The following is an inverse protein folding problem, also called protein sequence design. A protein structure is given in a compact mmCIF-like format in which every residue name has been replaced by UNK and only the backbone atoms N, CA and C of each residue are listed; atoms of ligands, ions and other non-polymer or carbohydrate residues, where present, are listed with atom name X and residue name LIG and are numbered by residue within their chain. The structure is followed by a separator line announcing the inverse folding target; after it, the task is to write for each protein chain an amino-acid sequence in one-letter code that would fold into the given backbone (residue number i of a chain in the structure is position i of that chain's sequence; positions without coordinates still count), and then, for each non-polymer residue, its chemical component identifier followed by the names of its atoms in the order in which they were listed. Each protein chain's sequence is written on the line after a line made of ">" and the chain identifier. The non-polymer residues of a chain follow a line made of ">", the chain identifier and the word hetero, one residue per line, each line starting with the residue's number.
data_IF_508004848300
#
_entry.id   IF_508004848300
#
_cell.length_a   1.000
_cell.length_b   1.000
_cell.length_c   1.000
_cell.angle_alpha   90.00
_cell.angle_beta   90.00
_cell.angle_gamma   90.00
#
_symmetry.space_group_name_H-M   'P 1'
#
loop_
_entity.id
_entity.type
_entity.pdbx_description
1 polymer ?
#
# COMPACT_ATOMS: atom_id res chain seq x y z
N UNK A 1 -5.17 20.20 4.15
CA UNK A 1 -4.60 19.20 3.15
C UNK A 1 -4.63 17.81 3.41
N UNK A 2 -4.40 16.98 3.07
CA UNK A 2 -4.28 15.48 3.20
C UNK A 2 -3.15 15.25 4.03
N UNK A 3 -2.62 14.25 4.83
CA UNK A 3 -1.47 14.21 5.42
C UNK A 3 -0.50 12.99 4.08
N UNK A 4 0.43 13.76 4.40
CA UNK A 4 1.73 13.00 3.17
C UNK A 4 3.25 12.55 3.31
N UNK A 5 4.14 12.07 3.17
CA UNK A 5 5.22 12.07 3.35
C UNK A 5 6.33 12.06 1.91
N UNK A 6 6.90 13.43 2.22
CA UNK A 6 8.15 13.82 0.98
C UNK A 6 9.64 13.56 1.72
N UNK A 7 10.16 12.66 0.92
CA UNK A 7 11.44 12.70 1.33
C UNK A 7 12.59 12.41 0.58
N UNK A 8 12.97 13.43 -0.01
CA UNK A 8 13.74 13.76 -1.41
C UNK A 8 15.30 13.34 -1.26
N UNK A 9 15.60 12.33 -2.21
CA UNK A 9 17.27 12.22 -2.19
C UNK A 9 18.26 13.49 -1.92
N UNK A 10 19.20 13.37 -0.93
CA UNK A 10 20.27 14.25 -0.70
C UNK A 10 21.33 14.50 -2.14
N UNK A 11 21.10 13.42 -3.09
CA UNK A 11 22.17 13.10 -3.38
C UNK A 11 21.65 13.53 -5.13
N UNK A 12 21.16 14.72 -5.73
CA UNK A 12 21.03 15.03 -6.59
C UNK A 12 22.52 15.41 -7.49
N UNK A 13 23.31 15.87 -6.95
CA UNK A 13 24.17 16.25 -7.56
C UNK A 13 25.33 14.93 -7.72
N UNK A 14 25.40 14.96 -9.29
CA UNK A 14 25.98 13.80 -10.40
C UNK A 14 25.38 12.54 -10.40
N UNK A 15 23.88 12.64 -10.31
CA UNK A 15 23.63 11.32 -10.58
C UNK A 15 22.68 11.58 -12.28
N UNK A 16 22.72 10.13 -12.67
CA UNK A 16 22.50 10.44 -14.27
C UNK A 16 21.17 10.23 -13.70
N UNK A 17 20.55 9.47 -12.62
CA UNK A 17 19.09 9.45 -13.07
C UNK A 17 17.83 10.10 -12.08
N UNK A 18 17.14 10.64 -12.04
CA UNK A 18 16.00 11.00 -10.98
C UNK A 18 14.61 9.55 -10.75
N UNK A 19 14.70 8.84 -9.98
CA UNK A 19 13.60 7.96 -9.37
C UNK A 19 12.74 8.23 -8.49
N UNK A 20 11.47 8.62 -8.84
CA UNK A 20 10.69 8.09 -7.76
C UNK A 20 9.66 6.95 -7.06
N UNK A 21 9.68 6.80 -5.98
CA UNK A 21 9.41 6.00 -5.42
C UNK A 21 8.24 5.95 -4.46
N UNK A 22 6.66 5.87 -5.69
CA UNK A 22 5.99 6.14 -4.88
C UNK A 22 5.06 5.26 -3.99
N UNK A 23 4.90 5.60 -2.89
CA UNK A 23 4.01 4.37 -1.62
C UNK A 23 2.70 4.77 -1.55
N UNK A 24 1.96 3.52 -1.86
CA UNK A 24 0.28 3.44 -1.80
C UNK A 24 0.28 2.54 -0.26
N UNK A 25 -0.42 2.91 0.17
CA UNK A 25 -1.12 2.64 1.55
C UNK A 25 -2.42 1.58 1.29
N UNK A 26 -1.98 0.52 2.40
CA UNK A 26 -2.58 -0.54 2.96
C UNK A 26 -4.51 0.19 3.09
N UNK A 27 -5.36 -0.80 3.62
CA UNK A 27 -6.31 -0.81 4.23
C UNK A 27 -6.79 -0.51 5.95
N UNK A 28 -6.71 0.46 6.67
CA UNK A 28 -6.93 2.06 6.43
C UNK A 28 -5.86 2.18 5.77
N UNK A 29 -6.09 3.31 4.86
CA UNK A 29 -5.49 4.10 3.88
C UNK A 29 -4.37 5.21 4.60
N UNK A 30 -3.59 5.42 5.42
CA UNK A 30 -3.17 6.65 6.21
C UNK A 30 -1.67 6.31 6.23
N UNK A 31 -0.98 7.55 5.95
CA UNK A 31 0.55 6.94 5.32
C UNK A 31 1.13 7.39 6.82
N UNK A 32 0.58 8.26 7.91
CA UNK A 32 1.28 8.01 8.71
C UNK A 32 1.73 6.83 9.67
N UNK A 33 1.01 5.78 9.36
CA UNK A 33 1.44 4.34 9.94
C UNK A 33 3.06 4.34 9.42
N UNK A 34 3.53 4.73 8.24
CA UNK A 34 4.45 3.72 7.69
C UNK A 34 5.21 4.54 7.81
N UNK A 35 5.72 5.88 8.55
CA UNK A 35 6.51 6.71 8.73
C UNK A 35 7.71 6.20 9.19
N UNK A 36 8.03 5.86 10.03
CA UNK A 36 9.23 4.73 10.60
C UNK A 36 9.55 3.65 9.74
N UNK A 37 9.01 2.98 8.94
CA UNK A 37 9.49 2.34 7.73
C UNK A 37 9.95 3.28 6.82
N UNK A 38 9.00 4.16 6.25
CA UNK A 38 9.90 4.95 5.06
C UNK A 38 11.03 5.77 5.36
N UNK A 39 11.32 6.32 6.69
CA UNK A 39 12.26 7.31 7.27
C UNK A 39 13.15 6.59 7.14
N UNK A 40 13.14 4.97 7.87
CA UNK A 40 14.32 3.99 7.53
C UNK A 40 14.69 3.86 6.56
N UNK A 41 13.72 3.52 5.70
CA UNK A 41 14.09 2.76 3.92
C UNK A 41 15.02 4.56 3.54
N UNK A 42 14.65 5.46 3.43
CA UNK A 42 15.25 6.46 3.07
C UNK A 42 16.92 6.45 3.75
N UNK A 43 16.63 6.50 5.03
CA UNK A 43 18.27 6.42 5.41
C UNK A 43 19.37 5.07 4.69
N UNK A 44 18.81 4.09 4.36
CA UNK A 44 19.09 3.20 3.54
C UNK A 44 19.39 3.33 2.08
N UNK A 45 18.68 3.88 1.36
CA UNK A 45 18.91 4.41 0.03
C UNK A 45 19.89 5.30 -0.35
N UNK A 46 20.23 6.58 0.97
CA UNK A 46 21.52 7.25 1.05
C UNK A 46 22.78 7.12 0.91
N UNK A 47 22.71 5.58 1.46
CA UNK A 47 24.14 5.03 1.25
C UNK A 47 24.00 4.42 -0.01
N UNK A 48 23.30 3.94 -0.86
CA UNK A 48 23.53 2.94 -1.99
C UNK A 48 23.44 3.82 -3.14
N UNK A 49 23.06 4.94 -2.76
CA UNK A 49 22.49 6.12 -4.03
C UNK A 49 24.11 6.34 -4.96
N UNK A 50 24.27 6.59 -6.01
CA UNK A 50 25.09 6.09 -6.88
C UNK A 50 25.01 7.22 -8.13
N UNK A 51 24.20 6.30 -9.19
CA UNK A 51 23.99 7.01 -10.35
C UNK A 51 22.30 7.16 -10.45
N UNK A 52 21.31 6.88 -9.56
CA UNK A 52 20.17 7.18 -9.71
C UNK A 52 19.50 8.00 -8.08
N UNK A 53 19.42 8.98 -7.83
CA UNK A 53 18.56 9.40 -6.92
C UNK A 53 17.28 9.14 -6.71
N UNK A 54 16.94 8.94 -4.98
CA UNK A 54 15.54 7.85 -5.45
C UNK A 54 14.95 8.95 -4.25
N UNK A 55 13.86 9.58 -4.91
CA UNK A 55 12.64 10.30 -4.00
C UNK A 55 11.77 9.25 -3.47
N UNK A 56 11.28 9.53 -2.00
CA UNK A 56 10.00 8.54 -1.75
C UNK A 56 8.91 9.47 -1.68
N UNK A 57 7.74 9.43 -1.85
CA UNK A 57 6.74 10.32 -1.91
C UNK A 57 5.49 9.22 -1.33
N UNK A 58 4.47 9.64 -0.37
CA UNK A 58 3.42 9.00 -0.06
C UNK A 58 1.99 9.72 0.17
N UNK A 59 1.28 9.48 0.33
CA UNK A 59 0.05 10.24 0.42
C UNK A 59 -1.03 9.21 1.71
N UNK A 60 -1.93 9.75 2.04
CA UNK A 60 -3.22 8.61 2.37
C UNK A 60 -4.05 8.65 1.07
N UNK A 61 -4.69 7.33 1.50
CA UNK A 61 -5.73 7.32 0.10
C UNK A 61 -6.75 7.81 0.62
N UNK A 62 -7.58 8.77 -0.61
CA UNK A 62 -8.62 9.78 -0.46
C UNK A 62 -9.86 9.01 0.26
N UNK A 63 -10.31 10.08 1.23
CA UNK A 63 -11.35 10.22 2.17
C UNK A 63 -11.14 9.69 3.43
N UNK A 64 -9.67 9.73 3.68
CA UNK A 64 -9.33 8.91 5.19
C UNK A 64 -8.77 9.93 5.80
N UNK A 65 -8.85 11.09 5.47
CA UNK A 65 -8.55 12.64 5.97
C UNK A 65 -9.99 13.21 5.95
N UNK A 66 -10.38 13.92 6.99
CA UNK A 66 -11.39 14.79 7.11
C UNK A 66 -11.47 16.24 6.33
N UNK A 67 -10.22 16.47 6.06
CA UNK A 67 -9.94 17.87 4.97
C UNK A 67 -9.39 17.90 3.91
N UNK A 68 -9.58 16.07 3.49
CA UNK A 68 -9.70 15.77 1.94
C UNK A 68 -10.73 15.90 1.37
N UNK A 69 -11.54 15.63 1.70
CA UNK A 69 -13.39 15.74 1.61
C UNK A 69 -15.01 16.53 2.37
N UNK A 70 -15.79 16.66 1.86
CA UNK A 70 -16.88 17.25 2.32
C UNK A 70 -17.21 16.05 3.02
N UNK A 71 -18.49 16.00 4.22
CA UNK A 71 -19.02 15.06 5.18
C UNK A 71 -19.08 14.02 4.26
N UNK A 72 -18.94 12.75 4.32
CA UNK A 72 -19.83 11.84 3.47
C UNK A 72 -21.52 11.84 3.85
N UNK A 73 -22.27 11.70 2.63
CA UNK A 73 -23.56 11.58 2.84
C UNK A 73 -24.10 10.71 1.59
N UNK A 74 -25.55 10.30 1.25
CA UNK A 74 -26.20 9.78 0.20
C UNK A 74 -25.53 10.03 -1.25
N UNK A 75 -25.59 11.85 -1.14
CA UNK A 75 -24.98 12.69 -2.69
C UNK A 75 -23.42 12.31 -2.36
N UNK A 76 -22.29 11.67 -1.87
CA UNK A 76 -21.11 11.88 -1.58
C UNK A 76 -20.84 10.83 -1.33
N UNK A 77 -20.61 10.10 -1.66
CA UNK A 77 -20.25 8.60 -0.97
C UNK A 77 -18.73 8.73 -0.51
N UNK A 78 -18.37 7.54 0.36
CA UNK A 78 -17.07 6.90 -0.06
C UNK A 78 -16.03 6.48 -1.10
N UNK A 79 -15.03 6.64 -0.67
CA UNK A 79 -14.30 6.40 -2.23
C UNK A 79 -14.07 4.71 -2.35
N UNK A 80 -14.50 4.29 -3.14
CA UNK A 80 -14.37 2.62 -3.65
C UNK A 80 -13.11 2.69 -4.43
N UNK A 81 -12.73 1.04 -4.18
CA UNK A 81 -11.36 0.35 -5.05
C UNK A 81 -11.10 1.22 -6.15
N UNK A 82 -12.07 1.40 -7.28
CA UNK A 82 -11.87 1.90 -8.53
C UNK A 82 -11.83 3.40 -8.31
N UNK A 83 -12.41 4.09 -7.22
CA UNK A 83 -12.08 5.42 -7.32
C UNK A 83 -10.58 5.58 -6.75
N UNK A 84 -10.05 5.02 -5.71
CA UNK A 84 -9.12 5.08 -5.30
C UNK A 84 -7.78 4.69 -6.10
N UNK A 85 -7.73 3.49 -6.88
CA UNK A 85 -7.44 3.51 -8.48
C UNK A 85 -7.20 4.56 -9.45
N UNK A 86 -8.23 5.12 -9.72
CA UNK A 86 -8.59 6.52 -10.74
C UNK A 86 -7.43 7.70 -9.86
N UNK A 87 -7.87 7.84 -8.98
CA UNK A 87 -7.19 9.31 -8.06
C UNK A 87 -6.30 8.78 -7.72
N UNK A 88 -5.04 7.87 -7.26
CA UNK A 88 -3.76 7.76 -7.20
C UNK A 88 -3.31 7.40 -8.46
N UNK A 89 -3.47 7.01 -9.82
CA UNK A 89 -3.10 6.55 -11.23
C UNK A 89 -2.88 8.75 -10.81
N UNK A 90 -3.44 9.39 -10.96
CA UNK A 90 -4.02 10.73 -11.28
C UNK A 90 -2.07 11.76 -10.91
N UNK A 91 -2.35 11.13 -9.19
CA UNK A 91 -1.49 11.71 -8.15
C UNK A 91 0.15 11.10 -8.98
N UNK A 92 -0.33 9.90 -9.21
CA UNK A 92 1.16 9.25 -9.62
C UNK A 92 1.58 9.79 -10.85
N UNK A 93 0.70 10.23 -11.77
CA UNK A 93 1.38 10.78 -13.14
C UNK A 93 1.54 12.26 -12.93
N UNK A 94 0.82 12.90 -12.26
CA UNK A 94 1.15 14.19 -11.57
C UNK A 94 2.75 14.28 -11.06
N UNK A 95 3.21 13.49 -9.66
CA UNK A 95 4.26 13.57 -9.13
C UNK A 95 5.49 12.90 -10.33
N UNK A 96 5.01 11.83 -10.72
CA UNK A 96 6.17 11.58 -11.99
C UNK A 96 6.55 12.14 -13.10
N UNK A 97 6.02 13.47 -13.22
CA UNK A 97 6.72 13.91 -14.17
C UNK A 97 8.00 14.54 -14.33
N UNK A 98 8.58 14.88 -13.00
CA UNK A 98 9.87 15.59 -12.48
C UNK A 98 10.67 14.22 -12.81
N UNK A 99 10.60 13.07 -13.05
CA UNK A 99 11.21 12.03 -12.58
C UNK A 99 11.55 11.15 -13.86
N UNK A 100 12.63 10.70 -14.12
CA UNK A 100 13.19 9.36 -15.29
C UNK A 100 12.30 8.35 -15.42
N UNK A 101 11.81 7.71 -13.85
CA UNK A 101 11.04 6.44 -14.06
C UNK A 101 10.64 6.72 -12.74
N UNK A 102 8.84 6.11 -11.98
CA UNK A 102 8.28 5.38 -11.35
C UNK A 102 8.69 4.38 -10.62
N UNK A 103 8.91 4.05 -9.58
CA UNK A 103 8.56 2.86 -8.80
C UNK A 103 7.36 2.80 -8.03
N UNK A 104 5.97 1.71 -7.89
CA UNK A 104 5.27 1.54 -7.64
C UNK A 104 5.19 0.51 -6.46
N UNK A 105 5.20 1.29 -4.69
CA UNK A 105 5.25 0.37 -3.74
C UNK A 105 4.13 0.35 -3.13
N UNK A 106 3.65 -1.12 -3.12
CA UNK A 106 2.29 -1.34 -2.30
C UNK A 106 1.98 -1.99 -1.16
N UNK A 107 1.32 -1.43 -0.09
CA UNK A 107 0.75 -2.85 0.73
C UNK A 107 -0.34 -3.02 0.79
N UNK A 108 -0.52 -4.12 1.42
CA UNK A 108 -1.89 -5.06 0.93
C UNK A 108 -2.76 -4.52 -0.14
N UNK A 109 -4.42 -3.92 -0.22
CA UNK A 109 -4.83 -3.46 -0.62
C UNK A 109 -3.89 -2.67 -1.99
N UNK A 110 -2.97 -1.77 -1.79
CA UNK A 110 -1.99 -0.73 -1.98
C UNK A 110 -1.19 -1.31 -3.34
N UNK A 111 -1.08 -2.67 -2.96
CA UNK A 111 -0.54 -3.34 -3.92
C UNK A 111 -1.64 -3.71 -5.08
N UNK A 112 -2.54 -4.09 -4.88
CA UNK A 112 -3.55 -4.18 -5.60
C UNK A 112 -3.64 -2.96 -7.03
N UNK A 113 -3.80 -1.75 -5.97
CA UNK A 113 -3.66 -0.60 -6.92
C UNK A 113 -2.32 -0.71 -7.67
N UNK A 114 -0.98 -0.83 -7.19
CA UNK A 114 -0.01 -0.65 -8.02
C UNK A 114 -0.28 -1.01 -9.07
N UNK A 115 -0.62 -2.94 -9.04
CA UNK A 115 -0.52 -3.46 -10.35
C UNK A 115 -1.74 -2.83 -11.43
N UNK A 116 -2.91 -2.48 -10.89
CA UNK A 116 -3.84 -2.12 -12.11
C UNK A 116 -3.53 -0.82 -12.31
N UNK A 117 -2.47 0.02 -11.81
CA UNK A 117 -2.04 1.36 -12.22
C UNK A 117 -1.33 0.93 -13.34
N UNK A 118 -0.45 -0.08 -13.20
CA UNK A 118 0.13 -0.94 -14.30
C UNK A 118 -0.10 -1.47 -15.56
N UNK A 119 -1.51 -1.69 -14.93
CA UNK A 119 -2.13 -2.97 -16.05
C UNK A 119 -2.83 -1.49 -16.82
N UNK A 120 -3.32 -0.82 -16.14
CA UNK A 120 -4.29 0.48 -16.87
C UNK A 120 -3.31 1.59 -18.08
N UNK A 121 -2.37 1.74 -16.94
CA UNK A 121 -1.53 2.69 -17.92
C UNK A 121 -0.40 1.56 -19.51
N UNK A 122 -0.17 0.48 -18.87
CA UNK A 122 0.25 -0.47 -20.26
C UNK A 122 -0.57 -0.64 -21.39
N UNK A 123 -1.95 -0.76 -21.08
CA UNK A 123 -2.69 -1.21 -22.16
C UNK A 123 -3.46 0.64 -22.81
N UNK A 124 -3.65 1.25 -21.98
CA UNK A 124 -3.39 3.00 -22.34
C UNK A 124 -3.21 3.77 -21.90
N UNK A 125 -2.06 4.62 -22.13
CA UNK A 125 -0.76 5.13 -21.95
C UNK A 125 -1.45 7.01 -22.14
N UNK A 126 -2.65 6.94 -22.93
CA UNK A 126 -2.70 8.42 -23.44
C UNK A 126 -3.10 9.57 -21.95
N UNK A 127 -3.36 8.95 -21.08
CA UNK A 127 -3.40 9.78 -19.33
C UNK A 127 -2.27 10.53 -18.59
N UNK A 128 -1.31 9.94 -19.14
CA UNK A 128 0.15 9.98 -18.64
C UNK A 128 1.22 9.52 -19.61
N UNK A 129 1.20 10.41 -20.66
CA UNK A 129 1.92 9.64 -22.07
C UNK A 129 3.76 9.51 -21.13
N UNK A 130 4.17 10.93 -20.67
CA UNK A 130 5.38 10.60 -20.28
C UNK A 130 6.17 10.00 -18.79
N UNK A 131 4.93 9.08 -18.19
CA UNK A 131 4.80 8.67 -17.42
C UNK A 131 5.84 7.07 -17.36
N UNK A 132 6.84 7.07 -16.60
CA UNK A 132 7.69 5.65 -17.38
C UNK A 132 7.78 4.99 -15.95
N UNK A 133 6.63 3.72 -15.55
CA UNK A 133 6.02 2.92 -14.59
C UNK A 133 7.54 1.77 -14.74
N UNK A 134 8.72 1.85 -13.97
CA UNK A 134 9.79 0.93 -14.12
C UNK A 134 9.25 -0.69 -13.30
N UNK A 135 9.47 -0.53 -11.93
CA UNK A 135 8.76 -1.44 -11.06
C UNK A 135 8.15 -1.51 -10.13
N UNK A 136 7.06 -2.39 -9.37
CA UNK A 136 6.13 -2.49 -8.41
C UNK A 136 6.65 -3.10 -7.54
N UNK A 137 7.22 -2.71 -6.13
CA UNK A 137 7.30 -3.54 -4.48
C UNK A 137 5.55 -3.30 -4.37
N UNK A 138 5.71 -5.02 -4.40
CA UNK A 138 4.19 -5.32 -3.41
C UNK A 138 3.84 -6.00 -2.39
N UNK A 139 4.27 -5.05 -1.25
CA UNK A 139 4.46 -5.94 0.07
C UNK A 139 3.32 -6.45 0.63
N UNK A 140 3.40 -7.54 1.44
CA UNK A 140 2.23 -8.39 2.05
C UNK A 140 0.80 -7.98 1.06
N UNK A 141 0.61 -8.21 -0.32
CA UNK A 141 -0.21 -8.45 -0.89
C UNK A 141 -1.25 -8.76 -1.23
N UNK A 142 -2.83 -8.12 -1.36
CA UNK A 142 -3.89 -9.09 -2.01
C UNK A 142 -4.18 -8.84 -3.12
N UNK A 143 -3.49 -10.02 -3.75
CA UNK A 143 -3.77 -9.87 -5.31
C UNK A 143 -5.04 -10.30 -6.26
N UNK A 144 -5.40 -11.86 -5.26
CA UNK A 144 -6.79 -12.38 -5.58
C UNK A 144 -7.17 -12.86 -4.03
N UNK A 145 -8.63 -13.42 -4.37
CA UNK A 145 -9.73 -14.17 -3.38
C UNK A 145 -9.26 -13.77 -2.34
N UNK A 146 -9.72 -12.36 -1.72
CA UNK A 146 -9.56 -11.93 -0.48
C UNK A 146 -10.49 -12.05 0.39
N UNK A 147 -11.95 -12.77 -0.13
CA UNK A 147 -13.14 -13.01 0.45
C UNK A 147 -13.06 -14.54 1.25
N UNK A 148 -11.75 -15.38 0.69
CA UNK A 148 -11.56 -16.55 1.14
C UNK A 148 -10.49 -16.23 1.73
N UNK A 149 -9.85 -15.40 2.45
CA UNK A 149 -8.93 -15.09 3.39
C UNK A 149 -9.99 -15.17 4.66
N UNK A 150 -8.85 -15.74 5.89
CA UNK A 150 -9.47 -15.84 6.92
C UNK A 150 -10.57 -14.52 7.49
N UNK A 151 -9.98 -13.17 7.59
CA UNK A 151 -10.26 -12.34 7.90
C UNK A 151 -11.38 -11.59 6.94
N UNK A 152 -11.23 -11.88 5.29
CA UNK A 152 -11.97 -12.15 4.32
C UNK A 152 -13.59 -13.10 4.46
N UNK A 153 -13.17 -13.93 5.23
CA UNK A 153 -14.31 -14.75 5.40
C UNK A 153 -15.16 -14.22 6.64
N UNK A 154 -14.41 -13.88 7.34
CA UNK A 154 -15.07 -13.38 9.03
C UNK A 154 -15.86 -12.02 8.71
N UNK A 155 -15.07 -11.03 7.48
CA UNK A 155 -15.66 -9.64 7.29
C UNK A 155 -17.19 -10.02 6.57
N UNK A 156 -17.03 -11.00 5.23
CA UNK A 156 -18.27 -11.28 4.58
C UNK A 156 -19.14 -12.01 5.48
N UNK A 157 -19.30 -13.00 6.48
CA UNK A 157 -20.12 -13.06 7.59
C UNK A 157 -20.91 -11.77 7.94
N UNK A 158 -19.69 -11.12 8.31
CA UNK A 158 -20.09 -10.09 9.64
C UNK A 158 -21.05 -8.91 8.34
N UNK A 159 -20.58 -8.90 6.69
CA UNK A 159 -21.54 -8.00 6.35
C UNK A 159 -23.24 -8.76 5.96
N UNK A 160 -22.87 -9.70 5.91
CA UNK A 160 -24.31 -10.58 5.74
C UNK A 160 -25.60 -10.35 7.27
N UNK A 161 -24.77 -10.59 8.24
CA UNK A 161 -25.24 -10.37 9.68
C UNK A 161 -25.92 -8.89 9.97
N UNK A 162 -24.86 -8.13 9.27
CA UNK A 162 -25.60 -6.29 9.84
C UNK A 162 -25.60 -5.74 8.46
N UNK A 163 -26.87 -5.66 7.68
CA UNK A 163 -26.81 -4.77 6.80
C UNK A 163 -26.56 -3.02 7.15
N UNK A 164 -25.73 -2.36 5.91
CA UNK A 164 -25.48 -1.25 5.77
C UNK A 164 -24.05 -1.05 7.42
N UNK A 165 -22.90 -2.07 7.18
CA UNK A 165 -21.89 -2.79 8.01
C UNK A 165 -21.22 -1.43 8.14
N UNK A 166 -20.83 -0.39 7.01
CA UNK A 166 -20.54 0.85 6.96
C UNK A 166 -20.78 1.77 7.73
N UNK A 167 -22.25 1.91 8.02
CA UNK A 167 -22.89 2.77 8.79
C UNK A 167 -22.71 2.29 10.54
N UNK A 168 -23.31 1.04 10.66
CA UNK A 168 -23.30 0.51 11.74
C UNK A 168 -22.04 0.57 12.40
N UNK A 169 -20.61 0.14 11.39
CA UNK A 169 -19.24 0.43 12.17
C UNK A 169 -18.77 1.68 12.97
N UNK A 170 -19.80 3.02 12.05
CA UNK A 170 -19.07 4.09 12.31
C UNK A 170 -19.98 4.59 13.82
N UNK A 171 -21.18 4.37 13.48
CA UNK A 171 -22.11 4.87 14.97
C UNK A 171 -21.14 4.07 16.26
N UNK A 172 -21.36 2.94 15.94
CA UNK A 172 -20.77 1.90 17.31
C UNK A 172 -18.95 2.39 17.96
N UNK A 173 -18.63 2.95 16.27
CA UNK A 173 -16.77 3.46 17.15
C UNK A 173 -17.18 4.90 17.55
N UNK A 174 -18.22 6.06 16.98
CA UNK A 174 -18.30 6.96 17.53
C UNK A 174 -19.23 7.10 19.25
N UNK A 175 -19.94 5.46 19.52
CA UNK A 175 -20.88 5.51 20.60
C UNK A 175 -19.74 5.02 21.38
N UNK A 176 -19.16 4.24 21.27
CA UNK A 176 -18.19 4.09 22.11
C UNK A 176 -16.77 4.61 22.83
N UNK A 177 -16.34 5.26 21.71
CA UNK A 177 -15.10 6.06 21.63
C UNK A 177 -15.09 7.52 21.66
N UNK A 178 -16.04 7.78 21.91
CA UNK A 178 -16.91 9.34 21.88
C UNK A 178 -16.60 9.85 22.84
N UNK A 179 -17.05 9.30 24.36
CA UNK A 179 -16.45 9.72 25.15
C UNK A 179 -14.59 9.57 25.61
N UNK A 180 -14.39 8.84 24.94
CA UNK A 180 -12.83 8.97 25.42
C UNK A 180 -11.70 10.11 24.48
N UNK A 181 -10.79 10.49 25.64
CA UNK A 181 -10.21 11.07 24.85
C UNK A 181 -8.64 10.33 23.95
N UNK A 182 -8.60 11.27 22.89
CA UNK A 182 -7.56 10.74 22.16
C UNK A 182 -6.77 9.35 22.50
N UNK A 183 -5.26 10.18 23.63
CA UNK A 183 -4.91 9.90 24.12
C UNK A 183 -5.60 8.53 25.47
N UNK A 184 -6.26 8.33 25.67
CA UNK A 184 -7.22 6.88 26.44
C UNK A 184 -6.90 5.95 24.97
N UNK A 185 -7.51 6.06 23.75
CA UNK A 185 -7.54 5.26 22.68
C UNK A 185 -6.16 5.12 22.30
N UNK A 186 -5.31 5.41 22.40
CA UNK A 186 -4.07 5.70 22.07
C UNK A 186 -3.26 4.58 22.68
N UNK A 187 -3.60 5.02 24.26
CA UNK A 187 -3.25 3.79 25.46
C UNK A 187 -3.59 2.50 25.11
N UNK A 188 -4.90 2.05 25.11
CA UNK A 188 -5.74 0.94 24.93
C UNK A 188 -5.30 0.25 23.83
N UNK A 189 -4.60 1.31 22.54
CA UNK A 189 -5.03 0.66 21.07
C UNK A 189 -3.20 -0.23 21.70
N UNK A 190 -2.20 0.63 22.05
CA UNK A 190 -0.59 0.27 22.38
C UNK A 190 -0.76 -0.85 23.46
N UNK A 191 -1.40 -0.95 24.24
CA UNK A 191 -1.55 -2.06 25.19
C UNK A 191 -1.95 -3.16 24.44
N UNK A 192 -3.68 -3.13 24.01
CA UNK A 192 -4.44 -4.36 23.13
C UNK A 192 -3.42 -4.89 22.41
N UNK A 193 -3.37 -4.18 21.36
CA UNK A 193 -2.71 -4.79 19.84
C UNK A 193 -0.83 -4.56 20.24
N UNK A 194 -0.46 -4.67 20.40
CA UNK A 194 1.19 -4.45 20.93
C UNK A 194 1.53 -3.42 20.00
N UNK A 195 1.07 -2.52 19.01
CA UNK A 195 1.28 -1.77 18.47
C UNK A 195 2.54 0.00 19.14
N UNK A 196 3.22 -0.02 18.02
CA UNK A 196 4.15 1.00 18.68
C UNK A 196 3.47 2.43 19.00
N UNK A 197 3.47 2.93 20.05
CA UNK A 197 2.92 4.71 20.61
C UNK A 197 2.92 5.20 19.13
N UNK A 198 3.45 5.71 17.81
CA UNK A 198 3.12 6.12 16.79
C UNK A 198 1.89 5.59 16.18
N UNK A 199 1.97 4.32 15.70
CA UNK A 199 0.81 3.82 15.16
C UNK A 199 -0.56 3.44 15.89
N UNK A 200 -0.39 3.49 17.38
CA UNK A 200 -1.68 3.47 17.66
C UNK A 200 -2.02 5.15 17.99
N UNK A 201 -0.89 6.02 18.12
CA UNK A 201 -1.97 7.29 18.21
C UNK A 201 -2.51 7.67 16.45
N UNK A 202 -1.78 6.76 15.64
CA UNK A 202 -2.48 6.85 14.31
C UNK A 202 -4.12 6.15 14.53
N UNK A 203 -4.00 5.40 15.13
CA UNK A 203 -5.30 4.15 14.94
C UNK A 203 -6.52 5.03 15.98
N UNK A 204 -5.84 5.66 16.89
CA UNK A 204 -6.82 6.23 17.71
C UNK A 204 -7.21 7.85 17.15
N UNK A 205 -6.96 8.33 16.70
CA UNK A 205 -6.72 9.48 15.42
C UNK A 205 -7.97 9.04 14.27
N UNK A 206 -7.56 7.96 13.72
CA UNK A 206 -8.65 6.97 12.95
C UNK A 206 -9.72 6.78 13.40
N UNK A 207 -9.99 6.04 14.50
CA UNK A 207 -11.13 5.90 15.11
C UNK A 207 -11.85 6.79 15.69
N UNK A 208 -11.27 8.16 15.77
CA UNK A 208 -12.06 9.45 16.61
C UNK A 208 -12.34 10.03 15.51
N UNK A 209 -11.85 10.03 14.30
CA UNK A 209 -11.90 10.93 12.54
C UNK A 209 -13.63 11.00 12.51
N UNK A 210 -14.15 11.87 11.65
CA UNK A 210 -15.52 11.84 11.29
C UNK A 210 -15.94 11.09 10.72
N UNK A 211 -15.16 10.64 9.39
CA UNK A 211 -15.42 9.76 7.89
C UNK A 211 -14.62 8.63 7.62
N UNK A 212 -13.09 8.28 8.73
CA UNK A 212 -12.17 7.62 8.55
C UNK A 212 -12.32 6.07 8.79
N UNK A 213 -13.46 5.94 9.37
CA UNK A 213 -14.16 4.60 9.97
C UNK A 213 -15.22 4.15 8.90
N UNK A 214 -16.15 4.60 8.45
CA UNK A 214 -16.62 4.70 7.39
C UNK A 214 -15.76 4.70 6.03
N UNK A 215 -15.09 5.37 5.66
CA UNK A 215 -14.05 5.18 4.39
C UNK A 215 -13.38 3.49 4.69
N UNK A 216 -13.20 3.37 5.70
CA UNK A 216 -12.09 2.15 5.98
C UNK A 216 -12.93 0.81 5.46
N UNK A 217 -13.95 0.52 6.17
CA UNK A 217 -15.03 -0.23 6.15
C UNK A 217 -15.92 -0.49 4.33
N UNK A 218 -16.11 0.66 4.37
CA UNK A 218 -16.54 1.15 2.50
C UNK A 218 -15.56 0.15 1.79
N UNK A 219 -14.29 0.81 1.47
CA UNK A 219 -13.28 0.41 0.59
C UNK A 219 -13.29 -1.55 1.26
N UNK A 220 -13.07 -1.97 2.11
CA UNK A 220 -13.03 -3.14 2.44
C UNK A 220 -13.92 -3.69 2.12
N UNK A 221 -15.20 -3.30 2.03
CA UNK A 221 -16.57 -3.89 0.90
C UNK A 221 -15.99 -4.03 0.13
N UNK A 222 -15.91 -2.95 -0.91
CA UNK A 222 -15.33 -2.93 -2.63
C UNK A 222 -14.06 -3.83 -2.90
N UNK A 223 -13.35 -4.09 -1.85
CA UNK A 223 -12.17 -4.52 -2.10
C UNK A 223 -12.43 -6.31 -1.81
N UNK A 224 -13.50 -6.57 -1.27
CA UNK A 224 -14.20 -8.19 -1.26
C UNK A 224 -14.82 -8.34 -2.22
N UNK A 225 -15.23 -7.68 -2.94
CA UNK A 225 -16.02 -7.50 -4.25
C UNK A 225 -15.24 -7.38 -5.60
N UNK A 226 -14.03 -6.94 -5.42
CA UNK A 226 -13.66 -6.84 -6.54
C UNK A 226 -12.02 -7.52 -6.43
N UNK A 227 -11.39 -7.67 -5.56
CA UNK A 227 -10.44 -8.61 -5.69
C UNK A 227 -10.79 -10.54 -5.15
N UNK A 228 -11.09 -11.13 -6.49
CA UNK A 228 -11.79 -11.97 -7.03
C UNK A 228 -10.44 -12.82 -7.67
N UNK A 229 -10.82 -13.55 -8.76
CA UNK A 229 -10.02 -14.39 -9.76
C UNK A 229 -9.02 -12.69 -10.60
N UNK A 230 -7.36 -13.12 -10.58
CA UNK A 230 -6.69 -12.54 -10.96
C UNK A 230 -7.36 -12.19 -12.87
N UNK A 231 -7.34 -11.09 -13.36
CA UNK A 231 -7.44 -10.57 -14.63
C UNK A 231 -6.49 -10.48 -15.55
N UNK A 232 -5.38 -9.94 -15.13
CA UNK A 232 -4.35 -9.74 -15.66
C UNK A 232 -3.69 -10.64 -16.57
N UNK A 233 -2.68 -9.80 -17.57
CA UNK A 233 -2.28 -10.87 -18.39
C UNK A 233 -1.05 -11.51 -18.26
N UNK A 234 -0.27 -12.46 -19.26
CA UNK A 234 0.70 -13.08 -18.75
C UNK A 234 1.93 -11.85 -18.97
N UNK A 235 1.98 -10.88 -20.03
CA UNK A 235 2.83 -9.92 -19.91
C UNK A 235 2.84 -8.54 -19.27
N UNK A 236 1.89 -8.06 -18.36
CA UNK A 236 1.82 -7.37 -17.12
C UNK A 236 3.02 -7.70 -16.68
N UNK A 237 3.55 -9.36 -16.55
CA UNK A 237 4.35 -10.24 -15.48
C UNK A 237 5.56 -9.87 -15.91
N UNK A 238 5.58 -10.04 -17.51
CA UNK A 238 6.56 -9.96 -18.03
C UNK A 238 8.13 -9.08 -16.93
N UNK A 239 8.87 -9.13 -17.72
CA UNK A 239 10.02 -8.19 -17.30
C UNK A 239 10.21 -6.90 -18.13
N UNK A 240 10.78 -5.89 -17.05
CA UNK A 240 10.74 -4.50 -17.89
C UNK A 240 11.80 -4.51 -18.94
N UNK A 241 11.09 -4.65 -20.46
CA UNK A 241 11.47 -4.75 -21.41
C UNK A 241 12.87 -4.71 -21.60
N UNK A 242 13.96 -5.56 -21.93
CA UNK A 242 14.94 -5.56 -22.39
C UNK A 242 16.85 -5.06 -22.06
N UNK A 243 16.32 -4.05 -20.87
CA UNK A 243 17.41 -3.08 -20.57
C UNK A 243 18.28 -3.87 -19.56
N UNK A 244 17.60 -4.28 -18.93
CA UNK A 244 18.06 -5.08 -17.33
C UNK A 244 18.40 -6.29 -16.71
N UNK A 245 17.62 -7.12 -17.59
CA UNK A 245 16.60 -8.24 -17.28
C UNK A 245 15.93 -8.63 -16.00
N UNK A 246 16.12 -7.49 -15.15
CA UNK A 246 15.36 -7.27 -13.93
C UNK A 246 13.88 -7.89 -13.78
N UNK A 247 12.96 -8.30 -12.90
CA UNK A 247 11.83 -8.70 -13.10
C UNK A 247 11.61 -7.01 -12.88
N UNK A 248 9.62 -7.37 -13.39
CA UNK A 248 8.90 -5.72 -12.90
C UNK A 248 8.30 -5.77 -11.69
N UNK A 249 8.08 -6.92 -11.57
CA UNK A 249 7.60 -6.95 -9.94
C UNK A 249 8.52 -7.59 -8.88
N UNK A 250 8.41 -6.88 -7.56
CA UNK A 250 9.43 -7.72 -6.79
C UNK A 250 8.06 -8.00 -5.50
N UNK A 251 8.01 -9.27 -5.06
CA UNK A 251 6.55 -9.42 -4.07
C UNK A 251 7.21 -10.08 -2.90
N UNK A 252 6.52 -9.50 -1.81
CA UNK A 252 7.02 -9.77 -0.22
C UNK A 252 5.36 -10.29 -0.23
N UNK A 253 5.75 -11.62 0.76
CA UNK A 253 4.78 -12.49 1.57
C UNK A 253 4.71 -12.57 2.76
N UNK A 254 3.98 -12.09 3.82
CA UNK A 254 4.69 -12.90 5.29
C UNK A 254 4.00 -14.27 4.57
N UNK A 255 4.93 -15.28 5.88
CA UNK A 255 4.99 -16.48 6.40
C UNK A 255 3.61 -16.89 6.55
N UNK A 256 2.78 -15.88 7.63
CA UNK A 256 1.07 -16.64 8.16
C UNK A 256 0.83 -15.08 7.82
N UNK A 257 -0.22 -14.99 7.17
CA UNK A 257 -1.09 -13.67 7.01
C UNK A 257 -3.12 -14.30 7.09
N UNK A 258 -3.44 -13.39 7.69
CA UNK A 258 -4.81 -13.77 7.91
C UNK A 258 -5.66 -12.98 6.76
N UNK A 259 -4.97 -11.97 6.04
CA UNK A 259 -5.48 -11.67 4.67
C UNK A 259 -5.62 -12.28 3.20
N UNK A 260 -4.49 -12.99 3.65
CA UNK A 260 -4.31 -13.76 1.73
C UNK A 260 -4.28 -15.03 2.39
N UNK A 261 -5.22 -16.12 1.32
CA UNK A 261 -5.69 -17.38 2.12
C UNK A 261 -4.09 -17.74 1.41
N UNK A 262 -3.57 -19.03 2.09
CA UNK A 262 -2.22 -19.85 1.72
C UNK A 262 -2.18 -20.35 0.61
N UNK A 263 -3.00 -21.13 -0.06
CA UNK A 263 -3.30 -21.41 -1.38
C UNK A 263 -3.68 -20.31 -2.66
N UNK A 264 -4.19 -19.65 -2.43
CA UNK A 264 -4.10 -18.56 -3.60
C UNK A 264 -2.62 -17.95 -3.56
N UNK A 265 -2.24 -17.58 -2.52
CA UNK A 265 -0.68 -17.37 -2.84
C UNK A 265 0.78 -18.51 -3.30
N UNK A 266 -0.20 -19.53 -2.72
CA UNK A 266 0.91 -20.84 -3.62
C UNK A 266 0.30 -20.77 -4.87
N UNK A 267 -0.81 -20.92 -5.51
CA UNK A 267 -1.15 -20.37 -6.70
C UNK A 267 -0.51 -19.38 -7.44
N UNK A 268 -0.16 -17.96 -6.80
CA UNK A 268 0.45 -17.09 -7.47
C UNK A 268 1.82 -16.84 -7.46
N UNK A 269 2.46 -17.85 -6.62
CA UNK A 269 3.87 -18.29 -6.52
C UNK A 269 4.21 -18.98 -7.92
N UNK A 270 3.32 -19.98 -8.34
CA UNK A 270 3.80 -21.15 -9.06
C UNK A 270 3.43 -20.70 -10.74
N UNK A 271 2.52 -19.91 -10.57
CA UNK A 271 2.16 -18.99 -11.73
C UNK A 271 2.97 -18.05 -12.26
N UNK A 272 3.80 -17.25 -11.39
CA UNK A 272 4.34 -16.17 -11.78
C UNK A 272 6.16 -16.66 -11.14
N UNK A 273 6.09 -18.09 -11.44
CA UNK A 273 7.82 -18.49 -11.09
C UNK A 273 8.87 -17.74 -12.50
N UNK A 274 9.96 -17.28 -12.18
CA UNK A 274 10.39 -16.97 -13.03
C UNK A 274 10.47 -16.06 -13.80
N UNK A 275 8.88 -14.82 -13.24
CA UNK A 275 8.49 -13.81 -14.10
C UNK A 275 8.67 -12.60 -13.02
N UNK A 276 8.01 -13.17 -11.92
CA UNK A 276 8.53 -12.11 -10.77
C UNK A 276 9.05 -12.63 -9.23
N UNK A 277 9.98 -11.57 -9.00
CA UNK A 277 10.88 -12.21 -7.80
C UNK A 277 9.98 -11.62 -6.83
N UNK A 278 9.72 -13.33 -5.92
CA UNK A 278 8.94 -13.45 -5.37
C UNK A 278 9.55 -13.84 -3.96
N UNK A 279 8.81 -13.65 -2.89
CA UNK A 279 10.01 -13.95 -1.73
C UNK A 279 8.64 -14.06 -0.76
N UNK A 280 8.70 -15.16 0.33
CA UNK A 280 8.05 -15.32 1.56
C UNK A 280 8.67 -15.39 2.18
N UNK A 281 8.24 -14.31 3.81
CA UNK A 281 9.26 -14.25 4.91
C UNK A 281 9.46 -15.54 5.68
N UNK A 282 10.74 -15.80 6.08
CA UNK A 282 11.21 -17.11 6.65
C UNK A 282 10.97 -16.84 8.19
N UNK A 283 10.55 -15.54 8.52
CA UNK A 283 10.45 -14.93 10.26
C UNK A 283 9.20 -14.94 10.49
N UNK A 284 9.10 -13.91 11.26
CA UNK A 284 6.88 -14.07 11.93
C UNK A 284 6.96 -12.03 11.74
N UNK A 285 7.43 -11.84 10.55
CA UNK A 285 6.73 -10.29 10.29
C UNK A 285 5.25 -10.55 9.70
N UNK A 286 4.41 -9.98 10.62
CA UNK A 286 2.94 -9.43 10.45
C UNK A 286 2.47 -8.50 9.34
N UNK A 287 1.41 -9.04 9.04
CA UNK A 287 0.67 -8.23 7.62
C UNK A 287 1.10 -6.92 7.61
N UNK A 288 0.40 -6.27 8.60
CA UNK A 288 0.81 -5.00 9.32
C UNK A 288 2.04 -4.63 9.71
N UNK A 289 2.93 -4.65 9.20
CA UNK A 289 4.33 -4.53 9.69
C UNK A 289 4.75 -3.66 10.13
N UNK A 290 4.29 -2.53 9.44
CA UNK A 290 4.09 -0.63 10.10
C UNK A 290 3.65 -0.62 11.30
N UNK A 291 2.77 -1.61 12.24
CA UNK A 291 2.69 -1.31 13.41
C UNK A 291 3.83 -2.06 14.28
N UNK A 292 4.88 -1.92 14.01
CA UNK A 292 6.17 -2.90 14.96
C UNK A 292 7.70 -2.52 14.61
N UNK A 293 8.12 -2.26 15.12
CA UNK A 293 9.73 -1.27 15.34
C UNK A 293 10.86 -2.17 14.41
N UNK A 294 10.52 -3.50 14.60
CA UNK A 294 11.56 -4.55 14.02
C UNK A 294 11.14 -4.99 12.69
N UNK A 295 9.95 -4.92 12.33
CA UNK A 295 9.10 -5.40 11.12
C UNK A 295 9.51 -4.43 10.30
N UNK A 296 9.24 -2.88 10.85
CA UNK A 296 9.96 -1.58 10.06
C UNK A 296 11.21 -1.90 9.33
N UNK A 297 12.16 -2.09 9.99
CA UNK A 297 13.55 -1.76 9.73
C UNK A 297 13.66 -3.50 8.95
N UNK A 298 13.17 -4.37 9.34
CA UNK A 298 13.28 -5.93 8.28
C UNK A 298 12.76 -5.44 6.78
N UNK A 299 11.84 -4.95 6.78
CA UNK A 299 10.54 -4.55 5.70
C UNK A 299 11.64 -3.37 4.98
N UNK A 300 12.08 -2.41 5.65
CA UNK A 300 12.99 -1.72 4.69
C UNK A 300 14.58 -1.94 3.91
N UNK A 301 15.18 -3.06 4.53
CA UNK A 301 15.92 -3.65 4.13
C UNK A 301 16.34 -4.63 2.79
N UNK A 302 14.85 -5.17 3.06
CA UNK A 302 14.28 -5.95 1.93
C UNK A 302 14.36 -5.11 0.48
N UNK A 303 13.44 -3.89 0.86
CA UNK A 303 13.48 -3.00 -0.36
C UNK A 303 14.66 -2.71 -0.76
N UNK A 304 15.26 -1.80 0.19
CA UNK A 304 16.45 -1.51 0.16
C UNK A 304 17.78 -2.61 -1.28
N UNK A 305 17.81 -4.02 -0.47
CA UNK A 305 17.83 -4.82 -1.04
C UNK A 305 17.72 -4.69 -2.79
N UNK A 306 16.30 -4.44 -3.41
CA UNK A 306 15.67 -4.87 -4.48
C UNK A 306 16.35 -4.00 -5.38
N UNK A 307 16.20 -2.51 -4.43
CA UNK A 307 16.79 -1.64 -5.17
C UNK A 307 18.58 -1.91 -5.98
N UNK A 308 19.16 -2.21 -4.92
CA UNK A 308 20.64 -2.90 -5.26
C UNK A 308 20.36 -3.65 -6.42
N UNK A 309 19.90 -4.71 -6.10
CA UNK A 309 19.24 -5.33 -7.05
C UNK A 309 19.10 -5.13 -8.48
N UNK A 310 18.49 -4.17 -8.66
CA UNK A 310 17.82 -2.95 -9.81
C UNK A 310 18.96 -2.57 -10.38
N UNK A 311 20.14 -1.76 -9.77
CA UNK A 311 20.72 -0.88 -10.08
C UNK A 311 22.57 -2.20 -10.29
N UNK A 312 22.48 -3.29 -10.04
CA UNK A 312 23.64 -4.30 -10.20
C UNK A 312 23.25 -4.89 -11.58
N UNK A 313 22.12 -4.78 -11.82
CA UNK A 313 21.67 -5.54 -13.29
C UNK A 313 22.21 -4.40 -14.19
N UNK A 314 22.30 -3.20 -13.81
CA UNK A 314 22.55 -1.90 -15.26
C UNK A 314 24.15 -2.45 -15.85
N UNK A 315 25.29 -3.24 -14.97
CA UNK A 315 26.39 -3.39 -15.60
C UNK A 315 26.40 -5.03 -16.68
#
# INVERSE_FOLDING_TARGET
>A
MAPQIWLPSEHYNGVKQKALIYYICGNPGLIEYYTDFLNILRGLLSKIEKDTAYDIYGRNLFGFSDDDHEPFSSSNKPWDLNGQIEGIYDDVAAKGEQHDFVILMGHSVGSYIAVEIFHRHMTDSSRAPNLKLRHGFLLFPTLTHLARSSNGVQFTILRRLIPFLDTAACLLARLFLGLLSVASVTWIVQRLLRHTQASADVTARWLKSRDGVLQAVHLGLSELETICEEKWSEELWATSGKENGAPRFFVFYAKKDHWVDDGEREEIIKRREGRARIVVDEGNIPHAFCTREDANLDVARRVCGWVEEMESGKE
#
